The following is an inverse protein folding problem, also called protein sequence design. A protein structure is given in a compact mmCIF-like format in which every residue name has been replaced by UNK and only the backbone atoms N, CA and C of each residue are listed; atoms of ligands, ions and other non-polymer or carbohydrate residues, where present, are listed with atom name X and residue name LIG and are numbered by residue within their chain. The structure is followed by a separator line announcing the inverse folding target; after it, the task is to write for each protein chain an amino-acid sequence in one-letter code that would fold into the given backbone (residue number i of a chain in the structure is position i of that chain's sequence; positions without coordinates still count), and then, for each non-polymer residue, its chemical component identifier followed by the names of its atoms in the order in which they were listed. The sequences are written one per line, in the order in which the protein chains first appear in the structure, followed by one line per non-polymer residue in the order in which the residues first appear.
data_IF_299986027753
#
_entry.id   IF_299986027753
#
_cell.length_a   1.000
_cell.length_b   1.000
_cell.length_c   1.000
_cell.angle_alpha   90.00
_cell.angle_beta   90.00
_cell.angle_gamma   90.00
#
_symmetry.space_group_name_H-M   'P 1'
#
loop_
_entity.id
_entity.type
_entity.pdbx_description
1 polymer ?
#
# COMPACT_ATOMS: atom_id res chain seq x y z
N UNK A 1 -7.67 -5.81 -20.62
CA UNK A 1 -6.62 -5.54 -19.52
C UNK A 1 -7.31 -4.18 -18.89
N UNK A 2 -7.19 -4.15 -18.17
CA UNK A 2 -7.29 -3.21 -16.94
C UNK A 2 -6.44 -2.53 -16.41
N UNK A 3 -6.38 -1.20 -16.07
CA UNK A 3 -5.51 -0.37 -15.81
C UNK A 3 -5.97 0.87 -14.20
N UNK A 4 -5.41 0.85 -13.47
CA UNK A 4 -5.87 1.70 -12.47
C UNK A 4 -4.97 3.06 -12.34
N UNK A 5 -5.06 4.26 -12.82
CA UNK A 5 -4.39 5.33 -12.32
C UNK A 5 -4.53 5.61 -10.77
N UNK A 6 -3.02 5.76 -9.96
CA UNK A 6 -3.42 6.25 -8.88
C UNK A 6 -3.12 7.62 -8.91
N UNK A 7 -3.89 9.04 -8.35
CA UNK A 7 -3.05 10.15 -8.30
C UNK A 7 -2.04 10.29 -7.31
N UNK A 8 -1.40 11.76 -7.16
CA UNK A 8 -0.22 12.31 -6.21
C UNK A 8 -0.97 12.01 -4.85
N UNK A 9 -0.61 11.74 -4.06
CA UNK A 9 -1.12 11.81 -2.52
C UNK A 9 -2.32 11.04 -2.01
N UNK A 10 -2.21 9.97 -2.78
CA UNK A 10 -3.04 8.68 -2.48
C UNK A 10 -2.16 7.60 -2.32
N UNK A 11 -2.60 6.66 -1.22
CA UNK A 11 -1.90 5.43 -0.94
C UNK A 11 -2.31 4.12 -2.05
N UNK A 12 -0.66 3.53 -2.45
CA UNK A 12 -1.33 2.58 -3.00
C UNK A 12 -0.63 1.17 -2.26
N UNK A 13 -1.58 0.30 -2.22
CA UNK A 13 -1.42 -1.21 -2.08
C UNK A 13 -2.27 -2.46 -2.47
N UNK A 14 -1.83 -3.57 -2.64
CA UNK A 14 -2.31 -4.79 -3.62
C UNK A 14 -2.33 -5.99 -3.04
N UNK A 15 -2.51 -7.38 -3.26
CA UNK A 15 -2.76 -8.78 -2.93
C UNK A 15 -3.01 -9.12 -4.07
N UNK A 16 -2.01 -10.47 -4.35
CA UNK A 16 -1.55 -11.20 -5.06
C UNK A 16 -3.15 -12.15 -4.95
N UNK A 17 -3.85 -12.41 -5.81
CA UNK A 17 -4.97 -13.09 -5.41
C UNK A 17 -4.36 -14.81 -5.82
N UNK A 18 -3.42 -15.14 -6.52
CA UNK A 18 -2.64 -16.45 -7.64
C UNK A 18 -1.27 -16.20 -7.38
N UNK A 19 -0.50 -17.47 -7.45
CA UNK A 19 1.05 -17.44 -7.60
C UNK A 19 1.56 -17.24 -8.82
N UNK A 20 2.84 -16.52 -8.40
CA UNK A 20 3.65 -16.06 -10.12
C UNK A 20 2.56 -14.81 -10.47
N UNK A 21 2.10 -14.11 -9.98
CA UNK A 21 1.33 -12.97 -10.22
C UNK A 21 2.39 -12.00 -10.60
N UNK A 22 2.80 -11.22 -11.50
CA UNK A 22 3.57 -10.25 -12.00
C UNK A 22 2.65 -8.81 -11.82
N UNK A 23 3.38 -7.82 -11.30
CA UNK A 23 2.54 -6.43 -11.42
C UNK A 23 3.41 -4.92 -12.08
N UNK A 24 3.45 -4.54 -12.82
CA UNK A 24 3.95 -3.70 -13.95
C UNK A 24 3.29 -2.11 -13.18
N UNK A 25 4.27 -1.14 -12.60
CA UNK A 25 3.51 0.02 -12.49
C UNK A 25 4.20 1.47 -13.35
N UNK A 26 3.65 2.64 -13.58
CA UNK A 26 5.03 3.62 -14.11
C UNK A 26 4.62 4.47 -13.25
N UNK A 27 5.76 5.09 -12.72
CA UNK A 27 5.65 5.94 -11.57
C UNK A 27 6.04 7.58 -12.29
N UNK A 28 4.89 8.66 -12.03
CA UNK A 28 5.24 9.85 -12.27
C UNK A 28 6.83 10.26 -12.16
N UNK A 29 7.41 10.10 -11.10
CA UNK A 29 8.66 10.98 -10.60
C UNK A 29 10.09 9.99 -10.19
N UNK A 30 10.73 10.29 -9.80
CA UNK A 30 12.12 9.49 -9.82
C UNK A 30 11.76 8.85 -8.39
N UNK A 31 12.14 7.56 -8.12
CA UNK A 31 12.65 7.10 -6.68
C UNK A 31 13.40 7.77 -5.32
N UNK A 32 12.96 8.32 -4.26
CA UNK A 32 13.30 9.07 -3.76
C UNK A 32 12.98 8.06 -2.07
N UNK A 33 14.54 7.60 -1.55
CA UNK A 33 13.90 6.51 -0.45
C UNK A 33 13.52 7.21 0.80
N UNK A 34 13.89 8.37 0.67
CA UNK A 34 14.47 9.31 2.12
C UNK A 34 12.45 10.24 2.23
N UNK A 35 11.60 9.80 0.97
CA UNK A 35 10.66 10.80 0.97
C UNK A 35 9.25 9.62 1.18
N UNK A 36 9.70 8.38 1.17
CA UNK A 36 8.80 6.97 1.26
C UNK A 36 8.22 7.55 2.71
N UNK A 37 6.22 7.74 2.45
CA UNK A 37 5.76 7.33 3.62
C UNK A 37 4.71 6.44 3.08
N UNK A 38 4.33 5.44 4.18
CA UNK A 38 3.23 4.46 4.64
C UNK A 38 2.54 4.30 5.41
N UNK A 39 1.35 3.77 5.01
CA UNK A 39 0.41 3.03 6.00
C UNK A 39 0.68 1.66 6.48
N UNK A 40 -0.36 0.84 7.94
CA UNK A 40 0.16 -0.26 7.70
C UNK A 40 -1.34 -1.07 6.86
N UNK A 41 -0.67 -1.83 6.30
CA UNK A 41 -1.47 -2.78 5.51
C UNK A 41 -3.24 -3.09 5.98
N UNK A 42 -3.27 -3.48 7.32
CA UNK A 42 -4.13 -3.96 8.30
C UNK A 42 -4.41 -2.65 9.54
N UNK A 43 -4.43 -1.82 8.66
CA UNK A 43 -4.64 -0.40 10.35
C UNK A 43 -6.23 -0.64 10.15
N UNK A 44 -6.79 -0.31 11.57
CA UNK A 44 -8.12 -0.31 11.82
C UNK A 44 -8.69 1.12 11.44
N UNK A 45 -8.03 2.20 10.92
CA UNK A 45 -8.50 3.00 10.69
C UNK A 45 -8.97 3.35 8.90
N UNK A 46 -8.69 2.43 8.39
CA UNK A 46 -8.85 2.19 6.74
C UNK A 46 -9.74 0.91 6.86
N UNK A 47 -9.77 0.22 7.01
CA UNK A 47 -10.59 -0.80 7.67
C UNK A 47 -10.53 -1.80 6.40
N UNK A 48 -9.46 -1.65 5.77
CA UNK A 48 -9.37 -2.45 4.06
C UNK A 48 -9.71 -3.95 4.22
N UNK A 49 -10.31 -4.76 3.33
CA UNK A 49 -10.60 -6.06 3.44
C UNK A 49 -9.54 -6.74 2.38
N UNK A 50 -8.85 -7.30 2.91
CA UNK A 50 -8.02 -8.30 1.70
C UNK A 50 -8.82 -9.34 1.40
N UNK A 51 -8.68 -10.33 0.49
CA UNK A 51 -9.60 -11.18 -0.29
C UNK A 51 -9.26 -12.22 0.09
N UNK A 52 -7.63 -12.74 0.95
CA UNK A 52 -7.13 -13.46 1.23
C UNK A 52 -6.09 -13.27 2.30
N UNK A 53 -5.98 -14.08 3.25
CA UNK A 53 -4.70 -14.33 4.30
C UNK A 53 -3.76 -13.50 3.92
N UNK A 54 -3.32 -12.74 4.39
CA UNK A 54 -1.91 -11.87 3.93
C UNK A 54 -0.43 -12.60 5.00
N UNK A 55 -0.31 -13.78 3.67
CA UNK A 55 0.81 -14.86 3.90
C UNK A 55 2.41 -14.14 4.00
N UNK A 56 2.52 -13.13 3.01
CA UNK A 56 3.84 -12.40 2.48
C UNK A 56 3.79 -11.08 2.60
N UNK A 57 4.42 -10.36 3.12
CA UNK A 57 4.48 -8.90 3.56
C UNK A 57 5.75 -8.88 4.00
N UNK A 58 6.03 -7.55 3.91
CA UNK A 58 7.90 -6.89 4.22
C UNK A 58 7.89 -6.28 5.57
N UNK A 59 8.95 -6.40 6.67
CA UNK A 59 9.38 -5.56 7.75
C UNK A 59 8.88 -3.97 7.58
N UNK A 60 9.37 -3.58 6.13
CA UNK A 60 8.90 -2.32 6.09
C UNK A 60 7.26 -2.18 6.32
N UNK A 61 6.57 -2.59 5.35
CA UNK A 61 5.16 -2.47 5.67
C UNK A 61 4.69 -2.52 6.85
N UNK A 62 4.94 -3.80 7.81
CA UNK A 62 4.75 -4.14 8.53
C UNK A 62 4.77 -2.75 10.24
N UNK A 63 5.91 -2.43 9.81
CA UNK A 63 6.68 -1.38 10.45
C UNK A 63 5.78 -0.26 10.84
N UNK A 64 4.88 0.49 9.90
CA UNK A 64 4.05 1.27 9.69
C UNK A 64 3.58 1.39 10.87
N UNK A 65 3.41 2.68 12.12
CA UNK A 65 2.67 3.28 12.68
C UNK A 65 1.16 2.95 12.60
N UNK A 66 0.29 3.03 13.94
CA UNK A 66 -0.84 2.70 13.27
C UNK A 66 -1.55 4.22 12.82
N UNK A 67 -2.14 4.54 12.52
CA UNK A 67 -3.16 5.75 11.76
C UNK A 67 -4.16 6.52 12.21
N UNK A 68 -3.94 7.62 13.06
CA UNK A 68 -5.26 8.46 13.89
C UNK A 68 -5.66 9.54 12.70
N UNK A 69 -6.61 9.12 12.60
CA UNK A 69 -7.37 10.24 12.18
C UNK A 69 -7.66 11.82 12.43
N UNK A 70 -6.98 11.39 14.00
CA UNK A 70 -7.16 13.02 14.14
C UNK A 70 -5.52 14.13 13.92
N UNK A 71 -4.83 13.22 13.81
CA UNK A 71 -3.50 13.63 13.64
C UNK A 71 -3.82 14.25 12.13
N UNK A 72 -4.48 13.86 11.52
CA UNK A 72 -4.75 14.96 10.10
C UNK A 72 -5.98 15.91 10.38
N UNK A 73 -6.11 16.58 11.25
CA UNK A 73 -7.45 17.58 11.70
C UNK A 73 -6.72 18.70 12.13
#
# INVERSE_FOLDING_TARGET
YEQIYVPPGCGQGFQTLVDDTELFYQVSSFYSPDHGAGFRYDDPAFAVEWPLEVTAISDKDRSWPPFSWEDVA
#
